data_IF_198045011396
#
_entry.id   IF_198045011396
#
_cell.length_a   1.000
_cell.length_b   1.000
_cell.length_c   1.000
_cell.angle_alpha   90.00
_cell.angle_beta   90.00
_cell.angle_gamma   90.00
#
_symmetry.space_group_name_H-M   'P 1'
#
loop_
_entity.id
_entity.type
_entity.pdbx_description
1 polymer ?
#
# COMPACT_ATOMS: atom_id res chain seq x y z
N UNK A 1 -11.49 1.46 -10.20
CA UNK A 1 -12.56 2.43 -9.72
C UNK A 1 -12.08 3.99 -10.72
N UNK A 2 -10.85 4.57 -9.83
CA UNK A 2 -10.80 5.69 -10.15
C UNK A 2 -10.49 5.94 -11.62
N UNK A 3 -9.48 5.00 -12.15
CA UNK A 3 -9.15 4.93 -13.73
C UNK A 3 -10.57 4.80 -14.81
N UNK A 4 -11.76 4.51 -14.11
CA UNK A 4 -12.94 4.58 -14.73
C UNK A 4 -13.75 5.98 -14.46
N UNK A 5 -13.40 6.66 -13.17
CA UNK A 5 -14.14 7.71 -12.62
C UNK A 5 -13.41 8.92 -13.17
N UNK A 6 -12.42 9.09 -13.12
CA UNK A 6 -11.88 10.10 -13.86
C UNK A 6 -12.12 10.76 -14.81
N UNK A 7 -11.97 10.00 -16.44
CA UNK A 7 -12.52 10.59 -17.16
C UNK A 7 -14.13 10.88 -17.14
N UNK A 8 -15.07 10.54 -16.43
CA UNK A 8 -16.50 10.79 -16.36
C UNK A 8 -16.67 11.82 -15.45
N UNK A 9 -16.06 12.27 -13.85
CA UNK A 9 -16.49 13.05 -13.38
C UNK A 9 -15.41 14.31 -12.53
N UNK A 10 -14.12 13.86 -13.42
CA UNK A 10 -13.33 14.91 -13.01
C UNK A 10 -12.45 14.23 -11.77
N UNK A 11 -11.37 15.28 -11.71
CA UNK A 11 -10.07 14.47 -10.71
C UNK A 11 -11.22 14.82 -9.27
N UNK A 12 -11.43 16.06 -8.66
CA UNK A 12 -12.00 16.31 -7.79
C UNK A 12 -12.97 15.72 -7.21
N UNK A 13 -13.85 15.23 -7.81
CA UNK A 13 -15.31 14.43 -7.22
C UNK A 13 -14.41 12.68 -7.14
N UNK A 14 -14.17 12.38 -7.77
CA UNK A 14 -13.15 11.02 -7.97
C UNK A 14 -12.61 10.51 -6.51
N UNK A 15 -11.85 11.76 -5.82
CA UNK A 15 -11.01 11.77 -4.84
C UNK A 15 -11.80 11.69 -3.62
N UNK A 16 -13.07 12.54 -3.92
CA UNK A 16 -13.80 12.98 -2.58
C UNK A 16 -14.65 11.21 -2.59
N UNK A 17 -15.06 10.86 -3.75
CA UNK A 17 -16.28 9.45 -3.74
C UNK A 17 -15.23 8.51 -3.06
N UNK A 18 -13.38 8.12 -3.39
CA UNK A 18 -13.19 7.63 -2.52
C UNK A 18 -12.97 7.95 -1.22
N UNK A 19 -12.84 9.31 -0.42
CA UNK A 19 -12.71 9.91 0.93
C UNK A 19 -13.78 8.92 1.41
N UNK A 20 -15.11 9.19 0.82
CA UNK A 20 -16.28 8.74 1.43
C UNK A 20 -16.18 6.86 1.53
N UNK A 21 -15.74 6.59 0.40
CA UNK A 21 -15.83 5.09 0.12
C UNK A 21 -14.65 4.89 2.01
N UNK A 22 -13.63 5.34 2.21
CA UNK A 22 -13.03 4.81 3.23
C UNK A 22 -13.30 5.56 4.35
N UNK A 23 -14.15 6.57 4.53
CA UNK A 23 -14.87 6.98 5.90
C UNK A 23 -15.88 6.07 6.20
N UNK A 24 -16.44 5.38 5.20
CA UNK A 24 -17.57 4.29 5.80
C UNK A 24 -16.50 3.07 6.42
N UNK A 25 -15.60 2.52 6.13
CA UNK A 25 -15.43 1.58 6.48
C UNK A 25 -14.59 2.01 7.50
N UNK A 26 -13.81 3.09 7.57
CA UNK A 26 -13.40 3.38 8.73
C UNK A 26 -14.98 3.86 10.50
N UNK A 27 -15.86 3.66 9.89
CA UNK A 27 -17.04 3.93 10.72
C UNK A 27 -17.03 2.72 11.10
N UNK A 28 -17.17 1.78 10.31
CA UNK A 28 -17.64 0.36 10.37
C UNK A 28 -16.66 -0.46 11.28
N UNK A 29 -15.25 0.00 11.05
CA UNK A 29 -14.29 -0.36 11.97
C UNK A 29 -14.17 0.09 13.44
N UNK A 30 -14.59 1.80 13.85
CA UNK A 30 -14.27 1.96 15.04
C UNK A 30 -15.47 1.01 15.65
N UNK A 31 -16.46 0.77 15.26
CA UNK A 31 -17.78 0.32 15.63
C UNK A 31 -17.67 -1.00 15.86
N UNK A 32 -16.50 -2.21 15.50
CA UNK A 32 -16.48 -3.16 15.25
C UNK A 32 -15.43 -3.65 15.91
N UNK A 33 -14.15 -3.10 16.17
CA UNK A 33 -12.89 -2.99 16.67
C UNK A 33 -13.09 -3.09 18.53
N UNK A 34 -12.85 -4.27 18.98
CA UNK A 34 -13.24 -4.19 20.24
C UNK A 34 -11.70 -4.62 20.84
N UNK A 35 -11.38 -3.69 21.68
CA UNK A 35 -9.86 -4.27 22.21
C UNK A 35 -9.83 -5.69 23.01
N UNK A 36 -8.95 -6.66 22.36
CA UNK A 36 -9.02 -7.83 23.08
C UNK A 36 -8.29 -7.95 24.26
N UNK A 37 -7.36 -7.18 24.34
CA UNK A 37 -6.37 -6.89 25.90
C UNK A 37 -6.59 -5.90 26.45
N UNK A 38 -6.89 -5.36 27.42
CA UNK A 38 -6.48 -4.22 28.34
C UNK A 38 -5.22 -3.45 28.33
N UNK A 39 -5.73 -2.17 27.91
CA UNK A 39 -4.70 -1.34 27.80
C UNK A 39 -3.85 -1.30 28.95
N UNK A 40 -2.60 -2.00 29.20
CA UNK A 40 -1.29 -2.08 30.18
C UNK A 40 -0.66 -0.18 29.55
N UNK A 41 -0.55 0.07 30.91
CA UNK A 41 0.38 1.79 30.07
C UNK A 41 1.76 1.16 30.54
N UNK A 42 2.54 0.97 29.43
CA UNK A 42 3.74 0.52 29.51
C UNK A 42 4.36 2.54 28.93
N UNK A 43 5.18 2.76 30.07
CA UNK A 43 6.17 4.26 30.14
C UNK A 43 6.92 3.96 28.79
N UNK A 44 6.92 5.69 27.57
CA UNK A 44 7.22 5.22 26.45
C UNK A 44 8.81 5.46 27.18
N UNK A 45 9.64 4.21 26.51
CA UNK A 45 11.47 4.71 26.92
C UNK A 45 11.97 4.35 25.63
N UNK A 46 12.72 5.41 25.47
CA UNK A 46 13.67 5.31 24.11
C UNK A 46 14.46 4.55 23.55
N UNK A 47 15.08 4.09 25.01
CA UNK A 47 15.66 2.54 24.86
C UNK A 47 15.21 1.84 23.98
N UNK A 48 13.67 1.54 24.58
CA UNK A 48 13.39 0.69 23.91
C UNK A 48 13.01 0.45 21.97
N UNK A 49 13.63 1.50 21.79
CA UNK A 49 13.15 1.83 20.20
C UNK A 49 14.77 1.45 19.59
N UNK A 50 15.99 2.26 20.13
CA UNK A 50 17.14 2.34 20.04
C UNK A 50 18.02 0.57 20.31
N UNK A 51 17.66 0.32 21.37
CA UNK A 51 17.76 -1.04 21.38
C UNK A 51 18.22 -2.27 20.13
N UNK A 52 17.15 -2.33 19.19
CA UNK A 52 17.14 -3.22 18.68
C UNK A 52 17.73 -2.97 17.29
N UNK A 53 18.35 -1.84 17.39
CA UNK A 53 19.83 -1.37 16.16
C UNK A 53 20.50 -1.50 16.51
N UNK A 54 21.29 -2.32 17.96
CA UNK A 54 22.47 -3.13 18.07
C UNK A 54 22.73 -4.56 17.86
N UNK A 55 20.98 -4.89 16.99
CA UNK A 55 21.13 -6.23 16.97
C UNK A 55 21.26 -6.72 15.28
N UNK A 56 22.99 -7.16 15.18
CA UNK A 56 23.30 -7.76 13.65
C UNK A 56 21.92 -8.20 12.71
N UNK A 57 21.13 -9.21 12.95
CA UNK A 57 20.04 -9.59 12.47
C UNK A 57 19.25 -8.80 11.92
N UNK A 58 19.00 -7.66 12.98
CA UNK A 58 17.97 -6.56 13.22
C UNK A 58 18.16 -5.51 12.15
N UNK A 59 19.37 -5.33 11.78
CA UNK A 59 19.43 -4.39 11.04
C UNK A 59 19.53 -4.94 9.25
N UNK A 60 20.29 -6.53 9.63
CA UNK A 60 19.97 -6.73 7.79
C UNK A 60 18.63 -7.12 7.64
N UNK A 61 17.72 -7.62 8.75
CA UNK A 61 16.20 -7.86 8.15
C UNK A 61 15.94 -6.61 7.62
N UNK A 62 16.06 -5.09 8.19
CA UNK A 62 15.66 -4.01 8.14
C UNK A 62 16.12 -3.74 6.32
N UNK A 63 17.45 -4.00 6.16
CA UNK A 63 18.33 -3.73 5.11
C UNK A 63 17.93 -4.38 3.84
N UNK A 64 17.60 -6.43 3.99
CA UNK A 64 16.71 -6.97 3.42
C UNK A 64 15.20 -6.61 3.23
N UNK A 65 14.81 -6.04 3.99
CA UNK A 65 13.20 -5.77 4.07
C UNK A 65 13.12 -4.58 3.02
N UNK A 66 13.61 -3.64 3.15
CA UNK A 66 14.34 -2.04 2.93
C UNK A 66 14.19 -2.27 0.73
N UNK A 67 15.64 -3.01 0.72
CA UNK A 67 16.04 -3.54 -0.72
C UNK A 67 15.12 -4.34 -1.05
N UNK A 68 13.86 -5.21 -0.49
CA UNK A 68 12.98 -6.06 -1.12
C UNK A 68 11.66 -5.11 -1.56
N UNK A 69 11.68 -4.61 -0.25
CA UNK A 69 10.41 -3.17 -0.83
C UNK A 69 10.36 -2.68 -2.36
N UNK A 70 11.76 -2.11 -2.45
CA UNK A 70 12.36 -1.12 -3.58
C UNK A 70 12.20 -2.29 -4.51
N UNK A 71 12.63 -3.22 -4.88
CA UNK A 71 12.72 -4.07 -5.76
C UNK A 71 11.22 -5.00 -6.39
N UNK A 72 10.35 -4.60 -5.24
CA UNK A 72 9.20 -5.09 -5.56
C UNK A 72 8.33 -4.45 -6.06
N UNK A 73 8.74 -2.54 -5.94
CA UNK A 73 8.00 -1.68 -6.48
C UNK A 73 8.40 -0.96 -7.56
N UNK A 74 9.03 -1.59 -7.94
CA UNK A 74 10.03 -1.01 -9.40
C UNK A 74 9.18 -1.57 -10.67
N UNK A 75 8.92 -3.25 -10.48
CA UNK A 75 8.10 -3.75 -11.48
C UNK A 75 6.71 -3.33 -11.48
N UNK A 76 6.08 -3.44 -10.30
CA UNK A 76 4.89 -3.28 -10.40
C UNK A 76 4.37 -1.72 -10.60
N UNK A 77 5.45 -0.13 -10.49
CA UNK A 77 4.96 0.82 -11.09
C UNK A 77 5.06 1.47 -12.58
N UNK A 78 6.61 0.50 -13.13
CA UNK A 78 7.00 1.14 -14.45
C UNK A 78 6.56 -0.57 -15.60
N UNK A 79 6.23 -1.71 -15.23
CA UNK A 79 5.31 -2.12 -15.93
C UNK A 79 4.21 -1.97 -16.98
N UNK A 80 3.75 -1.05 -16.42
CA UNK A 80 2.87 -0.03 -16.75
C UNK A 80 3.06 0.53 -18.55
N UNK A 81 4.08 1.74 -18.01
CA UNK A 81 4.31 2.69 -19.01
C UNK A 81 5.67 1.80 -19.84
N UNK A 82 6.54 1.04 -19.53
CA UNK A 82 7.20 0.00 -20.55
C UNK A 82 6.50 -0.88 -21.63
N UNK A 83 5.24 -1.39 -20.82
CA UNK A 83 4.08 -2.50 -22.00
C UNK A 83 3.58 -1.20 -22.77
N UNK A 84 3.07 0.09 -22.61
CA UNK A 84 2.58 1.19 -23.45
C UNK A 84 4.22 1.84 -24.63
N UNK A 85 4.95 1.54 -24.20
CA UNK A 85 6.45 1.88 -25.39
C UNK A 85 6.25 0.88 -26.27
N UNK A 86 6.33 -0.28 -25.56
CA UNK A 86 6.61 -1.43 -26.69
C UNK A 86 5.46 -1.71 -26.99
N UNK A 87 4.47 -0.77 -27.29
CA UNK A 87 3.10 -1.00 -27.97
C UNK A 87 1.99 -1.76 -27.77
N UNK A 88 1.91 -1.89 -26.52
CA UNK A 88 0.66 -3.28 -26.18
C UNK A 88 -0.55 -1.89 -26.04
N UNK A 89 -1.85 -2.27 -26.45
CA UNK A 89 -3.05 -1.57 -26.31
C UNK A 89 -3.43 -1.40 -24.76
N UNK A 90 -3.42 0.30 -24.49
CA UNK A 90 -3.70 0.86 -23.91
C UNK A 90 -4.73 -0.06 -22.85
N UNK A 91 -5.91 -0.71 -22.86
CA UNK A 91 -6.44 -1.31 -21.81
C UNK A 91 -5.86 -2.40 -21.63
N UNK A 92 -4.82 -3.28 -22.26
CA UNK A 92 -4.53 -4.51 -22.00
C UNK A 92 -3.32 -4.17 -20.89
N UNK A 93 -2.53 -3.00 -21.10
CA UNK A 93 -1.29 -2.64 -20.47
C UNK A 93 -1.92 -2.13 -18.82
N UNK A 94 -2.86 -1.19 -18.64
CA UNK A 94 -3.47 -1.55 -17.54
C UNK A 94 -4.00 -2.22 -16.99
N UNK A 95 -4.54 -3.94 -17.69
CA UNK A 95 -4.70 -5.31 -16.95
C UNK A 95 -3.41 -5.59 -16.32
N UNK A 96 -2.35 -5.86 -17.16
CA UNK A 96 -0.42 -6.22 -16.57
C UNK A 96 -0.50 -6.37 -15.12
N UNK A 97 -0.90 -5.04 -14.58
CA UNK A 97 -1.31 -5.28 -12.74
C UNK A 97 -2.10 -6.23 -12.23
N UNK A 98 -3.25 -6.25 -12.87
CA UNK A 98 -4.25 -7.32 -12.37
C UNK A 98 -3.87 -9.29 -13.01
N UNK A 99 -2.98 -8.93 -14.04
CA UNK A 99 -2.38 -10.13 -14.29
C UNK A 99 -1.18 -10.57 -13.14
N UNK A 100 -0.27 -9.55 -13.13
CA UNK A 100 0.53 -9.60 -12.30
C UNK A 100 0.23 -10.01 -10.68
N UNK A 101 -0.94 -9.43 -10.27
CA UNK A 101 -1.27 -9.65 -8.96
C UNK A 101 -2.12 -11.34 -8.78
N UNK A 102 -2.93 -11.91 -10.19
CA UNK A 102 -3.48 -12.81 -10.05
C UNK A 102 -2.74 -14.44 -10.27
N UNK A 103 -1.62 -14.38 -10.87
CA UNK A 103 -0.43 -14.57 -11.46
C UNK A 103 -0.25 -15.25 -9.90
N UNK A 104 -0.73 -15.73 -8.87
CA UNK A 104 0.22 -17.06 -7.73
C UNK A 104 1.42 -17.27 -8.32
#
# INVERSE_FOLDING_TARGET
>A
MLSRLLPRIGFGWSLRISGFMVLAMLIIANLTVRSRIAPVPRPVKLTDYIGPFSEVPFILLMLAACCGFFAMFVPINYVIVEAQEDGVDRELAGYLLTILNAAR
#
